data_IF_464382507918
#
_entry.id   IF_464382507918
#
_cell.length_a   1.000
_cell.length_b   1.000
_cell.length_c   1.000
_cell.angle_alpha   90.00
_cell.angle_beta   90.00
_cell.angle_gamma   90.00
#
_symmetry.space_group_name_H-M   'P 1'
#
loop_
_entity.id
_entity.type
_entity.pdbx_description
1 polymer ?
#
# COMPACT_ATOMS: atom_id res chain seq x y z
N UNK A 1 -19.22 -9.86 -12.86
CA UNK A 1 -19.04 -9.70 -11.09
C UNK A 1 -17.72 -9.00 -10.83
N UNK A 2 -17.26 -8.48 -9.80
CA UNK A 2 -16.04 -8.06 -9.54
C UNK A 2 -15.04 -9.48 -8.81
N UNK A 3 -14.00 -9.88 -9.14
CA UNK A 3 -13.37 -10.85 -8.19
C UNK A 3 -12.95 -10.43 -6.96
N UNK A 4 -12.59 -10.96 -6.30
CA UNK A 4 -12.56 -10.57 -4.88
C UNK A 4 -11.13 -11.68 -4.62
N UNK A 5 -10.20 -10.44 -4.07
CA UNK A 5 -8.46 -11.00 -3.43
C UNK A 5 -8.60 -10.55 -2.14
N UNK A 6 -8.35 -11.65 -1.56
CA UNK A 6 -8.10 -11.59 0.00
C UNK A 6 -6.36 -11.39 0.43
N UNK A 7 -6.13 -10.67 0.75
CA UNK A 7 -4.44 -10.17 1.04
C UNK A 7 -4.02 -10.89 2.79
N UNK A 8 -3.60 -11.46 3.03
CA UNK A 8 -2.59 -12.27 3.91
C UNK A 8 -1.17 -12.17 4.19
N UNK A 9 -0.94 -10.86 4.06
CA UNK A 9 0.07 -10.52 4.02
C UNK A 9 1.26 -9.87 5.00
N UNK A 10 1.09 -11.05 5.71
CA UNK A 10 2.05 -11.71 6.97
C UNK A 10 3.32 -12.66 7.46
N UNK A 11 4.25 -12.54 7.75
CA UNK A 11 5.26 -13.27 8.01
C UNK A 11 4.89 -14.09 9.54
N UNK A 12 4.05 -15.33 8.92
CA UNK A 12 4.01 -16.18 10.43
C UNK A 12 5.12 -16.13 11.44
N UNK A 13 4.97 -16.62 12.45
CA UNK A 13 5.64 -17.33 13.46
C UNK A 13 5.24 -18.85 13.71
N UNK A 14 6.00 -19.63 14.39
CA UNK A 14 5.77 -20.98 14.60
C UNK A 14 4.58 -21.18 15.02
N UNK A 15 3.96 -20.45 16.26
CA UNK A 15 2.90 -20.07 17.01
C UNK A 15 1.29 -19.48 16.54
N UNK A 16 2.09 -19.02 14.96
CA UNK A 16 0.78 -18.16 14.38
C UNK A 16 0.21 -19.51 13.17
N UNK A 17 1.07 -20.73 13.04
CA UNK A 17 0.19 -21.25 12.25
C UNK A 17 -0.92 -22.03 12.23
N UNK A 18 -1.44 -22.81 13.59
CA UNK A 18 -2.81 -23.06 13.99
C UNK A 18 -3.75 -22.20 13.76
N UNK A 19 -3.67 -20.97 14.23
CA UNK A 19 -4.52 -20.13 13.69
C UNK A 19 -4.40 -19.58 12.44
N UNK A 20 -3.40 -19.27 11.49
CA UNK A 20 -3.52 -19.13 9.98
C UNK A 20 -4.26 -20.21 9.07
N UNK A 21 -3.77 -21.20 9.62
CA UNK A 21 -4.12 -22.36 9.06
C UNK A 21 -5.92 -22.34 9.39
N UNK A 22 -6.47 -22.08 10.55
CA UNK A 22 -7.56 -22.17 10.77
C UNK A 22 -8.71 -20.77 9.74
N UNK A 23 -7.82 -19.99 9.80
CA UNK A 23 -8.54 -18.52 9.48
C UNK A 23 -8.43 -19.35 7.96
N UNK A 24 -7.48 -19.74 6.98
CA UNK A 24 -7.82 -20.08 5.63
C UNK A 24 -8.59 -20.69 5.50
N UNK A 25 -8.97 -22.02 6.55
CA UNK A 25 -10.15 -22.94 6.15
C UNK A 25 -11.79 -22.20 6.19
N UNK A 26 -11.59 -21.36 6.99
CA UNK A 26 -12.74 -20.22 7.26
C UNK A 26 -12.83 -19.49 6.31
N UNK A 27 -11.72 -19.00 5.24
CA UNK A 27 -12.38 -18.23 4.14
C UNK A 27 -12.44 -19.12 2.86
N UNK A 28 -11.77 -20.50 3.09
CA UNK A 28 -12.52 -21.52 1.91
C UNK A 28 -13.74 -21.77 1.87
N UNK A 29 -14.14 -22.00 3.41
CA UNK A 29 -15.34 -22.24 3.65
C UNK A 29 -16.59 -21.28 3.48
N UNK A 30 -16.65 -20.16 3.46
CA UNK A 30 -17.44 -19.22 4.14
C UNK A 30 -17.53 -17.94 3.00
N UNK A 31 -16.17 -17.52 2.57
CA UNK A 31 -15.65 -16.66 1.69
C UNK A 31 -15.66 -16.99 0.70
N UNK A 32 -15.14 -17.95 0.22
CA UNK A 32 -14.39 -18.64 -0.87
C UNK A 32 -14.31 -16.87 -1.57
N UNK A 33 -12.83 -16.73 -1.66
CA UNK A 33 -12.40 -15.59 -2.66
C UNK A 33 -11.60 -16.57 -4.05
N UNK A 34 -12.04 -15.62 -4.77
CA UNK A 34 -11.39 -15.76 -6.33
C UNK A 34 -10.09 -16.02 -6.37
N UNK A 35 -9.02 -15.32 -4.78
CA UNK A 35 -7.95 -15.15 -4.69
C UNK A 35 -7.23 -15.05 -3.38
N UNK A 36 -6.43 -15.61 -2.87
CA UNK A 36 -4.92 -15.29 -1.65
C UNK A 36 -4.27 -14.60 -1.81
N UNK A 37 -3.52 -13.42 -1.55
CA UNK A 37 -2.76 -13.08 -1.81
C UNK A 37 -1.59 -13.00 -0.26
N UNK A 38 -0.45 -13.93 -0.53
CA UNK A 38 0.56 -14.40 0.81
C UNK A 38 1.90 -13.70 0.50
N UNK A 39 2.40 -13.61 1.48
CA UNK A 39 3.97 -12.85 1.57
C UNK A 39 4.83 -14.52 2.31
N UNK A 40 4.07 -14.92 3.41
CA UNK A 40 5.12 -16.00 3.54
C UNK A 40 4.85 -17.63 2.59
N UNK A 41 6.09 -17.50 2.08
CA UNK A 41 5.84 -18.99 1.35
C UNK A 41 5.51 -20.23 1.94
N UNK A 42 5.33 -20.47 3.37
CA UNK A 42 5.21 -21.66 4.29
C UNK A 42 3.10 -21.67 4.05
N UNK A 43 2.58 -20.74 3.50
CA UNK A 43 1.21 -20.47 3.75
C UNK A 43 0.94 -21.17 2.92
N UNK A 44 1.39 -21.24 0.94
CA UNK A 44 1.33 -22.12 0.46
C UNK A 44 1.02 -23.77 1.23
N UNK A 45 1.71 -24.14 1.78
CA UNK A 45 0.99 -25.85 2.41
C UNK A 45 -0.13 -25.37 3.47
N UNK A 46 -0.58 -24.55 4.23
CA UNK A 46 -1.38 -24.36 4.31
C UNK A 46 -2.73 -24.23 3.54
N UNK A 47 -2.71 -23.38 2.65
CA UNK A 47 -3.44 -23.34 1.79
C UNK A 47 -4.10 -24.81 1.33
N UNK A 48 -3.25 -25.53 0.61
CA UNK A 48 -3.27 -26.47 -0.12
C UNK A 48 -4.21 -27.73 1.15
N UNK A 49 -3.88 -27.69 2.46
CA UNK A 49 -4.49 -28.43 3.29
C UNK A 49 -5.45 -27.90 3.45
N UNK A 50 -6.02 -26.92 2.89
CA UNK A 50 -7.56 -26.35 3.39
C UNK A 50 -8.28 -26.77 2.31
N UNK A 51 -7.95 -27.21 1.06
CA UNK A 51 -8.84 -27.81 0.36
C UNK A 51 -8.91 -26.28 -1.09
N UNK A 52 -8.71 -25.04 -0.61
CA UNK A 52 -8.71 -24.07 -1.35
C UNK A 52 -8.81 -24.39 -2.81
N UNK A 53 -9.72 -23.64 -3.89
CA UNK A 53 -9.81 -23.93 -5.03
C UNK A 53 -9.79 -22.72 -5.95
N UNK A 54 -9.41 -21.18 -5.21
CA UNK A 54 -8.96 -20.07 -5.78
C UNK A 54 -7.33 -20.03 -6.38
N UNK A 55 -7.11 -18.58 -7.05
CA UNK A 55 -6.19 -18.70 -7.19
C UNK A 55 -4.90 -18.46 -5.71
N UNK A 56 -3.59 -18.55 -6.08
CA UNK A 56 -2.64 -18.11 -5.18
C UNK A 56 -1.87 -17.46 -5.29
N UNK A 57 -1.53 -15.97 -5.42
CA UNK A 57 -1.12 -15.23 -5.70
C UNK A 57 0.37 -14.58 -4.71
N UNK A 58 1.55 -14.72 -4.59
CA UNK A 58 2.69 -14.54 -4.18
C UNK A 58 2.80 -12.61 -4.23
N UNK A 59 2.83 -11.84 -2.94
CA UNK A 59 2.75 -10.79 -2.64
C UNK A 59 4.08 -10.30 -3.23
N UNK A 60 4.18 -9.01 -3.27
CA UNK A 60 5.30 -7.78 -3.66
C UNK A 60 6.29 -8.03 -2.54
N UNK A 61 5.93 -8.38 -1.25
CA UNK A 61 6.53 -8.51 0.13
C UNK A 61 7.98 -9.79 0.27
N UNK A 62 7.35 -10.24 -1.15
CA UNK A 62 8.07 -11.70 -1.22
C UNK A 62 9.31 -11.48 -1.95
N UNK A 63 9.30 -10.23 -2.24
CA UNK A 63 10.47 -9.34 -3.09
C UNK A 63 11.13 -10.39 -4.67
N UNK A 64 9.76 -10.59 -5.45
CA UNK A 64 10.32 -11.67 -6.34
C UNK A 64 10.76 -10.55 -7.70
N UNK A 65 11.86 -10.33 -8.03
CA UNK A 65 12.80 -9.09 -8.61
C UNK A 65 13.36 -9.72 -9.65
N UNK A 66 13.67 -10.84 -9.98
CA UNK A 66 14.38 -11.74 -11.02
C UNK A 66 14.18 -12.81 -11.39
N UNK A 67 14.24 -13.64 -12.92
CA UNK A 67 13.98 -14.42 -13.63
C UNK A 67 14.13 -15.37 -12.65
N UNK A 68 15.31 -16.39 -12.69
CA UNK A 68 15.53 -17.55 -11.65
C UNK A 68 14.29 -17.74 -10.44
N UNK A 69 14.11 -16.42 -10.03
CA UNK A 69 13.09 -16.46 -8.97
C UNK A 69 11.87 -17.20 -8.47
N UNK A 70 11.31 -16.76 -10.40
CA UNK A 70 9.98 -16.86 -11.03
C UNK A 70 10.10 -18.52 -11.47
N UNK A 71 10.95 -18.84 -12.31
CA UNK A 71 11.07 -20.38 -12.20
C UNK A 71 11.18 -20.93 -11.12
N UNK A 72 12.16 -21.00 -9.66
CA UNK A 72 12.04 -21.88 -8.52
C UNK A 72 10.29 -21.58 -7.92
N UNK A 73 9.53 -20.72 -7.84
CA UNK A 73 8.51 -20.68 -7.35
C UNK A 73 7.27 -21.44 -8.16
N UNK A 74 7.42 -21.44 -9.50
CA UNK A 74 6.41 -22.27 -10.59
C UNK A 74 7.47 -24.03 -9.97
N UNK A 75 8.52 -23.61 -10.11
CA UNK A 75 9.03 -25.73 -9.78
C UNK A 75 8.28 -25.79 -8.22
N UNK A 76 8.53 -24.79 -7.19
CA UNK A 76 7.84 -25.65 -5.77
C UNK A 76 6.56 -24.89 -5.40
N UNK A 77 6.57 -24.08 -5.42
CA UNK A 77 5.18 -23.46 -4.84
C UNK A 77 4.04 -23.38 -5.60
N UNK A 78 3.72 -23.33 -6.74
CA UNK A 78 2.84 -24.06 -7.68
C UNK A 78 1.77 -22.47 -7.36
N UNK A 79 2.20 -21.02 -7.04
CA UNK A 79 1.36 -19.99 -7.48
C UNK A 79 0.72 -19.72 -8.68
N UNK A 80 -0.11 -18.73 -8.81
CA UNK A 80 -1.29 -18.57 -10.39
C UNK A 80 -0.34 -17.09 -10.50
N UNK A 81 0.31 -16.43 -9.74
CA UNK A 81 0.57 -15.05 -10.26
C UNK A 81 1.65 -14.53 -9.21
N UNK A 82 2.31 -13.55 -9.48
CA UNK A 82 3.25 -12.82 -8.37
C UNK A 82 2.94 -11.23 -8.77
N UNK A 83 3.01 -10.60 -7.66
CA UNK A 83 3.36 -9.08 -7.71
C UNK A 83 4.32 -8.64 -7.92
N UNK A 84 5.12 -8.14 -8.71
CA UNK A 84 6.09 -7.35 -8.82
C UNK A 84 6.59 -6.61 -7.66
N UNK A 85 7.76 -5.91 -7.48
CA UNK A 85 8.38 -5.13 -7.24
C UNK A 85 8.32 -3.44 -7.48
N UNK A 86 7.68 -2.70 -7.00
CA UNK A 86 7.49 -1.42 -7.62
C UNK A 86 9.02 -0.60 -7.51
N UNK A 87 9.95 -1.45 -7.80
CA UNK A 87 11.41 -0.39 -7.55
C UNK A 87 11.74 -0.67 -9.31
N UNK A 88 11.34 -1.99 -9.76
CA UNK A 88 11.33 -2.47 -11.35
C UNK A 88 10.86 -1.35 -12.18
N UNK A 89 12.21 -1.45 -12.90
CA UNK A 89 11.47 -0.48 -14.78
C UNK A 89 11.26 -1.53 -15.55
N UNK A 90 10.75 -1.01 -16.63
CA UNK A 90 10.39 -1.16 -17.93
C UNK A 90 11.02 -1.96 -18.83
N UNK A 91 12.22 -2.16 -18.63
CA UNK A 91 13.09 -3.19 -19.20
C UNK A 91 13.41 -4.26 -18.40
N UNK A 92 13.50 -4.08 -17.07
CA UNK A 92 13.67 -5.17 -16.39
C UNK A 92 11.80 -6.13 -16.24
N UNK A 93 10.83 -5.09 -16.50
CA UNK A 93 9.66 -5.95 -16.31
C UNK A 93 9.56 -6.81 -17.52
N UNK A 94 10.30 -6.26 -18.64
CA UNK A 94 10.04 -7.18 -20.31
C UNK A 94 11.24 -8.76 -20.01
N UNK A 95 12.04 -8.21 -19.30
CA UNK A 95 12.93 -9.29 -19.12
C UNK A 95 12.29 -10.59 -18.14
N UNK A 96 11.78 -10.00 -16.98
CA UNK A 96 10.77 -10.94 -16.08
C UNK A 96 9.48 -11.79 -17.11
N UNK A 97 9.18 -11.29 -17.79
CA UNK A 97 7.93 -11.71 -19.10
C UNK A 97 8.15 -12.73 -19.67
N UNK A 98 9.55 -12.40 -20.36
CA UNK A 98 10.49 -13.35 -21.37
C UNK A 98 10.26 -14.44 -20.62
N UNK A 99 11.03 -14.67 -19.58
CA UNK A 99 11.63 -15.45 -18.76
C UNK A 99 10.73 -16.52 -17.65
N UNK A 100 9.36 -15.58 -17.62
CA UNK A 100 7.86 -16.29 -16.60
C UNK A 100 7.51 -17.35 -17.02
N UNK A 101 7.46 -18.40 -16.55
CA UNK A 101 7.01 -19.52 -16.51
C UNK A 101 5.95 -19.77 -17.59
N UNK A 102 5.21 -20.76 -18.02
CA UNK A 102 3.95 -21.13 -18.58
C UNK A 102 3.06 -20.94 -17.24
N UNK A 103 1.64 -20.46 -17.38
CA UNK A 103 0.57 -20.14 -16.23
C UNK A 103 1.04 -19.39 -15.06
N UNK A 104 2.20 -18.82 -15.01
CA UNK A 104 2.17 -18.34 -14.49
C UNK A 104 1.63 -16.55 -14.77
N UNK A 105 1.37 -15.71 -14.40
CA UNK A 105 0.70 -14.47 -14.10
C UNK A 105 1.77 -13.57 -13.72
N UNK A 106 1.53 -12.25 -14.30
CA UNK A 106 2.27 -11.20 -13.47
C UNK A 106 1.44 -9.68 -13.52
N UNK A 107 1.51 -9.45 -12.16
CA UNK A 107 0.95 -8.00 -11.60
C UNK A 107 2.00 -6.98 -10.89
N UNK A 108 1.45 -6.13 -11.77
CA UNK A 108 2.42 -4.95 -11.79
C UNK A 108 2.20 -3.45 -11.24
N UNK A 109 2.39 -3.00 -10.23
CA UNK A 109 1.83 -1.73 -9.57
C UNK A 109 2.03 -0.31 -10.58
N UNK A 110 1.04 0.64 -10.55
CA UNK A 110 0.60 1.16 -11.74
C UNK A 110 0.32 2.70 -11.02
N UNK A 111 -0.47 2.61 -9.72
CA UNK A 111 -0.75 3.87 -8.92
C UNK A 111 -0.47 3.33 -7.54
N UNK A 112 -0.04 4.44 -6.91
CA UNK A 112 -0.49 4.55 -5.06
C UNK A 112 0.92 5.21 -4.56
N UNK A 113 0.59 4.53 -3.13
CA UNK A 113 1.91 4.68 -2.58
C UNK A 113 3.19 3.91 -2.36
N UNK A 114 4.70 4.94 -3.06
CA UNK A 114 5.31 4.02 -2.76
C UNK A 114 6.24 4.01 -2.17
N UNK A 115 7.24 3.10 -1.74
CA UNK A 115 8.00 2.26 -0.30
C UNK A 115 9.14 3.08 -0.48
N UNK A 116 9.75 4.38 0.50
CA UNK A 116 11.03 4.36 0.42
C UNK A 116 11.99 3.17 0.82
N UNK A 117 11.40 1.88 1.49
CA UNK A 117 12.58 0.77 0.87
C UNK A 117 12.44 -0.49 0.02
N UNK A 118 13.05 -0.70 0.20
CA UNK A 118 13.09 -2.38 -0.90
C UNK A 118 11.81 -3.53 -0.54
N UNK A 119 11.18 -3.48 -1.08
CA UNK A 119 9.76 -4.34 -1.25
C UNK A 119 10.27 -5.88 0.05
N UNK A 120 9.62 -6.04 0.81
CA UNK A 120 10.10 -7.40 1.71
C UNK A 120 11.15 -7.16 2.41
N UNK A 121 11.93 -5.84 2.68
CA UNK A 121 13.00 -5.92 2.64
C UNK A 121 13.30 -4.45 4.04
N UNK A 122 12.40 -4.22 4.29
CA UNK A 122 12.04 -2.87 5.52
C UNK A 122 12.21 -3.16 6.80
N UNK A 123 13.07 -3.30 7.73
CA UNK A 123 12.90 -3.54 9.30
C UNK A 123 12.92 -1.82 9.71
N UNK A 124 13.02 -0.92 9.24
CA UNK A 124 12.56 0.49 9.99
C UNK A 124 11.53 0.75 10.52
N UNK A 125 10.50 0.22 10.56
CA UNK A 125 9.55 0.26 11.21
C UNK A 125 9.55 -0.62 12.74
N UNK A 126 10.00 -1.40 12.83
CA UNK A 126 10.34 -2.60 13.93
C UNK A 126 11.68 -2.29 14.96
N UNK A 127 12.86 -1.36 13.65
CA UNK A 127 13.53 -0.66 14.99
C UNK A 127 13.35 0.64 15.39
N UNK A 128 12.23 1.64 14.42
CA UNK A 128 11.77 2.73 15.44
C UNK A 128 10.27 2.83 16.27
N UNK A 129 9.54 1.38 15.83
CA UNK A 129 8.34 1.51 17.27
C UNK A 129 8.00 0.40 17.60
N UNK A 130 9.09 -0.85 17.45
CA UNK A 130 8.82 -2.18 17.96
C UNK A 130 7.62 -2.88 16.72
N UNK A 131 7.01 -2.20 15.77
CA UNK A 131 6.26 -2.91 14.86
C UNK A 131 6.79 -3.47 13.20
N UNK A 132 6.52 -4.71 13.22
CA UNK A 132 7.42 -4.98 12.04
C UNK A 132 6.07 -4.47 10.63
N UNK A 133 7.22 -3.85 9.71
CA UNK A 133 6.13 -3.65 8.39
C UNK A 133 6.26 -5.15 7.59
N UNK A 134 6.84 -6.00 7.85
CA UNK A 134 6.50 -7.34 7.08
C UNK A 134 5.55 -8.11 7.53
N UNK A 135 4.80 -7.47 8.55
CA UNK A 135 3.90 -8.30 9.57
C UNK A 135 2.86 -7.33 9.27
N UNK A 136 2.27 -6.29 8.39
CA UNK A 136 0.95 -5.66 8.26
C UNK A 136 1.61 -4.51 9.15
N UNK A 137 2.01 -4.09 10.03
CA UNK A 137 2.35 -3.43 10.89
C UNK A 137 3.48 -1.73 10.86
N UNK A 138 3.29 -1.96 9.89
CA UNK A 138 4.55 -0.03 9.59
C UNK A 138 3.94 0.94 10.09
N UNK A 139 4.54 1.69 11.04
CA UNK A 139 4.31 2.92 11.36
C UNK A 139 4.89 4.14 10.86
N UNK A 140 5.58 3.73 9.41
CA UNK A 140 5.67 4.72 8.54
C UNK A 140 6.37 5.57 8.77
N UNK A 141 8.39 5.51 9.53
CA UNK A 141 8.84 5.85 10.08
C UNK A 141 9.67 6.91 8.57
N UNK A 142 9.81 6.81 7.05
CA UNK A 142 9.93 7.08 6.48
C UNK A 142 9.37 8.72 6.23
N UNK A 143 8.32 8.58 6.34
CA UNK A 143 7.09 9.15 6.62
C UNK A 143 7.09 10.69 7.42
N UNK A 144 8.15 10.47 8.21
CA UNK A 144 8.30 11.58 9.64
C UNK A 144 9.51 12.31 9.06
N UNK A 145 9.21 14.10 9.97
CA UNK A 145 10.28 14.88 9.90
C UNK A 145 11.55 14.18 10.67
N UNK A 146 12.64 14.46 10.11
CA UNK A 146 14.34 14.42 10.69
C UNK A 146 14.63 15.06 10.49
N UNK A 147 16.07 15.62 11.14
CA UNK A 147 16.97 16.59 11.79
C UNK A 147 17.95 16.74 11.68
N UNK A 148 18.87 17.28 10.91
CA UNK A 148 20.38 17.32 10.46
C UNK A 148 20.72 18.55 9.79
N UNK A 149 21.65 18.63 10.50
CA UNK A 149 22.77 19.72 10.46
C UNK A 149 21.57 21.40 11.07
N UNK A 150 20.41 21.36 12.03
CA UNK A 150 19.71 21.83 12.15
C UNK A 150 18.54 22.29 11.56
N UNK A 151 18.61 21.58 10.20
CA UNK A 151 17.61 21.57 8.97
C UNK A 151 16.29 20.13 9.44
N UNK A 152 14.97 21.20 9.54
CA UNK A 152 14.26 19.56 9.88
C UNK A 152 13.62 19.48 8.46
N UNK A 153 13.07 18.03 7.87
CA UNK A 153 12.82 17.87 6.69
C UNK A 153 12.15 16.77 6.46
N UNK A 154 11.11 16.27 6.28
CA UNK A 154 10.87 14.92 5.38
C UNK A 154 11.88 13.92 4.35
N UNK A 155 12.85 13.89 4.77
CA UNK A 155 13.90 13.78 3.95
C UNK A 155 14.00 11.72 3.16
N UNK A 156 12.79 11.42 3.49
CA UNK A 156 12.65 10.07 3.05
C UNK A 156 11.05 9.48 2.44
N UNK A 157 10.54 11.02 2.35
CA UNK A 157 9.15 10.76 2.51
C UNK A 157 8.54 10.82 0.76
N UNK A 158 8.48 9.66 -0.14
CA UNK A 158 8.25 9.70 -1.08
C UNK A 158 6.48 10.17 -1.62
N UNK A 159 6.70 10.59 -3.03
CA UNK A 159 5.82 10.71 -3.88
C UNK A 159 4.40 9.66 -3.89
N UNK A 160 3.46 9.67 -5.19
CA UNK A 160 2.68 8.59 -5.07
C UNK A 160 3.56 8.05 -6.47
N UNK A 161 3.44 6.56 -6.41
CA UNK A 161 3.57 5.83 -7.86
C UNK A 161 2.71 6.70 -8.62
N UNK A 162 2.83 7.16 -10.14
CA UNK A 162 1.84 6.85 -11.40
C UNK A 162 2.27 6.90 -12.53
N UNK A 163 2.13 5.45 -12.63
CA UNK A 163 3.01 5.68 -14.38
C UNK A 163 2.12 6.27 -15.26
N UNK A 164 0.36 6.60 -15.40
CA UNK A 164 0.02 7.47 -15.61
C UNK A 164 -0.30 6.96 -17.73
N UNK A 165 0.41 7.71 -18.07
CA UNK A 165 0.52 7.71 -19.61
C UNK A 165 1.23 6.39 -19.98
N UNK A 166 1.98 6.34 -19.08
CA UNK A 166 3.55 5.20 -19.66
C UNK A 166 2.35 4.26 -19.30
N UNK A 167 1.55 3.96 -18.80
CA UNK A 167 1.16 2.54 -18.35
C UNK A 167 0.40 2.06 -19.97
N UNK A 168 -0.10 2.79 -20.46
CA UNK A 168 0.43 1.66 -22.15
C UNK A 168 1.28 0.62 -22.50
N UNK A 169 2.25 1.28 -22.06
CA UNK A 169 3.62 0.14 -22.41
C UNK A 169 3.35 -1.62 -22.17
N UNK A 170 2.92 -1.12 -20.61
CA UNK A 170 2.64 -2.75 -20.29
C UNK A 170 1.47 -3.37 -20.83
N UNK A 171 0.75 -2.47 -21.85
CA UNK A 171 0.12 -3.51 -22.79
C UNK A 171 -0.02 -4.54 -23.73
N UNK A 172 1.95 -4.33 -24.23
CA UNK A 172 2.74 -5.07 -24.85
C UNK A 172 3.57 -5.57 -24.21
N UNK A 173 3.52 -5.64 -22.98
CA UNK A 173 4.91 -6.84 -22.29
C UNK A 173 3.51 -8.32 -22.06
N UNK A 174 4.36 -9.16 -22.56
CA UNK A 174 2.98 -10.36 -22.21
C UNK A 174 3.59 -11.03 -20.97
N UNK A 175 2.61 -11.74 -20.19
CA UNK A 175 2.34 -12.19 -19.16
C UNK A 175 1.65 -11.04 -18.10
N UNK A 176 2.28 -9.60 -17.99
CA UNK A 176 1.60 -8.52 -17.48
C UNK A 176 -0.21 -8.79 -17.26
N UNK A 177 -0.72 -9.82 -16.36
CA UNK A 177 -2.34 -9.53 -16.93
C UNK A 177 -2.74 -8.60 -15.61
N UNK A 178 -2.43 -8.03 -15.17
CA UNK A 178 -3.20 -6.86 -13.94
C UNK A 178 -2.20 -6.05 -13.53
N UNK A 179 -2.47 -5.07 -13.96
CA UNK A 179 -2.25 -3.36 -13.20
C UNK A 179 -2.95 -3.51 -11.46
N UNK A 180 -2.01 -3.18 -10.83
CA UNK A 180 -1.93 -3.10 -9.78
C UNK A 180 -2.42 -1.46 -8.87
N UNK A 181 -3.63 -1.17 -8.17
CA UNK A 181 -2.93 0.19 -7.35
C UNK A 181 -3.68 0.12 -6.30
N UNK A 182 -2.93 0.68 -5.59
CA UNK A 182 -2.08 0.89 -3.73
C UNK A 182 -3.75 1.27 -2.93
N UNK A 183 -4.36 1.48 -2.46
CA UNK A 183 -5.04 2.41 -1.98
C UNK A 183 -6.15 2.28 -0.61
N UNK A 184 -5.12 1.10 0.12
CA UNK A 184 -5.71 0.44 1.57
C UNK A 184 -6.56 1.52 2.39
N UNK A 185 -5.53 2.85 2.50
CA UNK A 185 -6.65 3.61 3.51
C UNK A 185 -7.29 4.60 3.00
N UNK A 186 -7.65 4.83 1.73
CA UNK A 186 -8.33 5.58 0.60
C UNK A 186 -9.63 5.28 0.61
N UNK A 187 -10.39 6.32 0.33
CA UNK A 187 -11.72 6.32 0.86
C UNK A 187 -12.28 6.03 -0.76
N UNK A 188 -13.67 5.85 -1.14
CA UNK A 188 -13.96 5.60 -2.28
C UNK A 188 -14.11 6.63 -3.43
N UNK A 189 -13.97 7.51 -3.46
CA UNK A 189 -13.50 8.90 -3.77
C UNK A 189 -12.40 8.29 -4.82
N UNK A 190 -10.82 8.28 -4.21
CA UNK A 190 -10.07 7.79 -4.53
C UNK A 190 -10.12 6.68 -5.62
N UNK A 191 -10.91 5.83 -5.06
CA UNK A 191 -10.30 4.44 -5.67
C UNK A 191 -11.50 4.43 -7.12
N UNK A 192 -12.86 5.20 -7.06
CA UNK A 192 -13.32 5.33 -8.24
C UNK A 192 -13.20 6.04 -9.13
N UNK A 193 -12.11 7.35 -9.05
CA UNK A 193 -11.31 8.42 -9.57
C UNK A 193 -10.04 7.57 -10.84
N UNK A 194 -9.22 6.73 -9.63
CA UNK A 194 -7.59 6.13 -10.57
C UNK A 194 -8.27 4.80 -10.96
N UNK A 195 -9.08 4.32 -10.51
CA UNK A 195 -9.39 3.02 -11.27
C UNK A 195 -10.41 3.96 -12.42
N UNK A 196 -11.30 4.80 -13.06
CA UNK A 196 -12.11 4.94 -14.16
C UNK A 196 -10.62 5.47 -14.93
N UNK A 197 -9.91 6.49 -14.20
CA UNK A 197 -8.70 6.74 -15.31
C UNK A 197 -8.00 5.65 -16.03
N UNK A 198 -7.14 4.95 -15.62
CA UNK A 198 -6.31 3.65 -15.36
C UNK A 198 -7.33 2.62 -16.64
N UNK A 199 -8.75 2.74 -16.41
CA UNK A 199 -9.57 2.36 -17.47
C UNK A 199 -9.36 2.84 -18.63
N UNK A 200 -10.31 3.90 -18.75
CA UNK A 200 -9.76 4.50 -19.43
C UNK A 200 -8.37 4.64 -20.91
N UNK A 201 -7.22 4.62 -19.65
CA UNK A 201 -6.13 4.65 -20.39
C UNK A 201 -5.66 2.93 -20.74
N UNK A 202 -6.41 2.40 -20.26
CA UNK A 202 -5.96 1.02 -21.16
C UNK A 202 -6.94 0.66 -22.19
N UNK A 203 -8.28 0.62 -22.22
CA UNK A 203 -9.01 0.49 -23.26
C UNK A 203 -9.10 1.53 -24.58
N UNK A 204 -8.58 3.34 -24.22
CA UNK A 204 -8.35 4.15 -25.07
C UNK A 204 -7.21 4.77 -24.70
N UNK A 205 -6.13 3.68 -25.20
CA UNK A 205 -4.91 4.63 -25.13
C UNK A 205 -4.24 5.44 -25.98
N UNK A 206 -5.11 5.23 -27.37
CA UNK A 206 -4.70 5.74 -28.28
C UNK A 206 -5.30 7.24 -28.33
N UNK A 207 -6.32 7.31 -27.86
CA UNK A 207 -7.54 8.52 -28.27
C UNK A 207 -6.84 9.49 -26.63
N UNK A 208 -6.29 10.73 -27.48
CA UNK A 208 -5.81 12.14 -26.92
C UNK A 208 -6.66 12.78 -25.95
N UNK A 209 -7.78 12.86 -26.16
CA UNK A 209 -9.33 13.17 -25.52
C UNK A 209 -9.12 12.42 -23.87
N UNK A 210 -9.49 11.44 -24.16
CA UNK A 210 -9.45 9.98 -23.18
C UNK A 210 -8.36 10.22 -22.09
N UNK A 211 -6.99 10.19 -22.95
CA UNK A 211 -5.55 10.44 -21.89
C UNK A 211 -6.22 12.01 -20.85
N UNK A 212 -6.16 12.83 -21.56
CA UNK A 212 -6.56 14.18 -20.95
C UNK A 212 -7.47 13.92 -19.73
N UNK A 213 -8.23 13.61 -20.20
CA UNK A 213 -9.35 13.06 -18.96
C UNK A 213 -9.10 12.06 -17.90
N UNK A 214 -8.43 11.61 -18.44
CA UNK A 214 -7.65 10.40 -17.56
C UNK A 214 -6.54 10.98 -16.38
N UNK A 215 -5.90 11.57 -17.06
CA UNK A 215 -4.78 12.61 -16.47
C UNK A 215 -5.83 13.72 -15.67
N UNK A 216 -6.94 14.52 -15.80
CA UNK A 216 -7.42 15.15 -14.72
C UNK A 216 -8.26 14.29 -14.01
N UNK A 217 -8.63 13.33 -14.32
CA UNK A 217 -9.20 12.59 -12.93
C UNK A 217 -7.89 11.78 -12.06
N UNK A 218 -7.33 11.61 -12.29
CA UNK A 218 -6.20 11.06 -11.83
C UNK A 218 -5.39 12.90 -10.21
N UNK A 219 -5.20 13.52 -10.92
CA UNK A 219 -5.36 14.63 -10.64
C UNK A 219 -5.79 15.28 -9.36
N UNK A 220 -7.36 15.05 -9.32
CA UNK A 220 -8.26 14.83 -8.84
C UNK A 220 -8.42 13.97 -7.26
N UNK A 221 -7.92 12.72 -7.62
CA UNK A 221 -7.91 11.33 -6.75
C UNK A 221 -7.38 11.38 -5.83
N UNK A 222 -6.99 13.06 -5.03
CA UNK A 222 -6.75 12.79 -3.75
C UNK A 222 -5.45 12.12 -3.37
N UNK A 223 -4.92 11.89 -4.06
CA UNK A 223 -3.05 11.79 -4.09
C UNK A 223 -2.32 12.17 -3.27
N UNK A 224 -1.33 11.66 -3.50
CA UNK A 224 -0.10 12.57 -2.98
C UNK A 224 0.69 13.39 -5.04
N UNK A 225 1.25 13.73 -4.63
CA UNK A 225 2.23 14.24 -6.02
C UNK A 225 2.80 12.94 -6.72
N UNK A 226 2.31 12.74 -7.95
CA UNK A 226 2.90 11.43 -8.35
C UNK A 226 3.88 11.55 -8.97
N UNK A 227 4.48 10.43 -8.85
CA UNK A 227 6.03 10.30 -10.06
C UNK A 227 5.81 9.03 -10.39
N UNK A 228 6.45 8.62 -11.83
CA UNK A 228 6.75 7.64 -12.50
C UNK A 228 8.26 7.03 -12.03
N UNK A 229 9.09 7.51 -11.29
CA UNK A 229 10.46 6.88 -10.19
C UNK A 229 11.09 6.73 -11.70
N UNK A 230 11.42 5.14 -11.40
CA UNK A 230 12.42 4.43 -12.14
C UNK A 230 11.56 3.90 -13.25
N UNK A 231 10.83 3.94 -13.57
CA UNK A 231 9.75 2.70 -14.87
C UNK A 231 10.22 3.55 -15.64
N UNK A 232 10.95 4.40 -16.54
CA UNK A 232 11.15 4.97 -17.41
C UNK A 232 12.89 4.90 -16.75
N UNK A 233 13.82 4.02 -17.27
CA UNK A 233 15.42 4.45 -17.37
C UNK A 233 16.19 5.32 -17.70
N UNK A 234 15.13 5.86 -18.85
CA UNK A 234 16.41 6.89 -20.07
C UNK A 234 15.45 8.36 -19.53
N UNK A 235 14.40 8.13 -18.25
CA UNK A 235 13.97 9.56 -17.85
C UNK A 235 13.42 9.54 -16.32
N UNK A 236 14.51 8.80 -15.47
CA UNK A 236 13.98 8.73 -14.25
C UNK A 236 13.51 9.88 -13.50
N UNK A 237 12.76 9.73 -12.19
CA UNK A 237 12.23 10.86 -11.69
C UNK A 237 12.37 10.52 -10.34
N UNK A 238 13.30 11.77 -9.22
CA UNK A 238 13.00 11.64 -8.26
C UNK A 238 11.75 11.34 -7.17
N UNK A 239 11.71 9.88 -6.40
CA UNK A 239 10.99 9.84 -5.84
C UNK A 239 10.49 10.62 -4.25
N UNK A 240 11.50 11.46 -4.21
CA UNK A 240 11.61 12.41 -2.50
C UNK A 240 11.65 13.84 -3.21
N UNK A 241 11.01 14.45 -3.00
CA UNK A 241 10.77 15.85 -2.97
C UNK A 241 10.56 16.85 -1.72
N UNK A 242 12.05 16.89 -1.11
CA UNK A 242 11.95 18.10 -0.14
C UNK A 242 11.38 19.26 0.22
N UNK A 243 11.09 19.85 -1.34
CA UNK A 243 10.53 21.09 -1.49
C UNK A 243 8.97 21.04 -1.93
N UNK A 244 8.72 19.65 -1.98
CA UNK A 244 7.00 19.56 -2.41
C UNK A 244 6.53 18.82 -0.87
N UNK A 245 4.91 19.54 -0.98
CA UNK A 245 3.96 18.97 0.03
C UNK A 245 3.83 17.37 0.36
N UNK A 246 4.32 16.43 0.81
CA UNK A 246 3.87 14.69 0.80
C UNK A 246 3.23 14.42 1.77
N UNK A 247 2.27 15.39 2.29
CA UNK A 247 0.72 14.90 2.97
C UNK A 247 -0.05 14.04 2.43
N UNK A 248 -0.93 12.71 2.25
CA UNK A 248 -1.63 12.21 1.85
C UNK A 248 -2.92 13.34 1.75
N UNK A 249 -3.84 13.31 0.32
CA UNK A 249 -4.90 14.00 -0.03
C UNK A 249 -3.91 14.95 -0.97
N UNK A 250 -5.51 15.70 -1.30
CA UNK A 250 -5.06 16.98 -2.09
C UNK A 250 -4.65 18.08 -1.50
N UNK A 251 -3.48 18.47 -1.85
CA UNK A 251 -3.25 20.27 -1.16
C UNK A 251 -4.32 20.81 -1.52
N UNK A 252 -4.83 21.73 -0.89
CA UNK A 252 -6.15 22.80 -1.48
C UNK A 252 -5.77 24.08 -0.60
N UNK A 253 -4.76 24.38 0.25
CA UNK A 253 -4.32 25.59 0.97
C UNK A 253 -3.16 25.52 1.85
N UNK A 254 -3.11 26.71 2.63
CA UNK A 254 -2.06 26.92 3.68
C UNK A 254 -3.24 27.70 4.11
N UNK A 255 -2.95 27.71 5.96
CA UNK A 255 -3.61 27.55 6.86
C UNK A 255 -2.72 29.87 7.30
N UNK A 256 -3.57 30.86 6.63
CA UNK A 256 -3.68 32.17 6.90
C UNK A 256 -3.80 32.95 8.35
N UNK A 257 -3.99 33.95 8.39
CA UNK A 257 -4.34 34.83 9.69
C UNK A 257 -3.90 34.49 11.02
N UNK A 258 -4.62 35.24 11.80
CA UNK A 258 -4.33 35.29 13.65
C UNK A 258 -4.99 33.69 13.71
N UNK A 259 -4.06 33.11 14.89
CA UNK A 259 -4.76 31.85 15.59
C UNK A 259 -6.33 32.34 16.01
N UNK A 260 -6.61 33.40 16.43
CA UNK A 260 -8.38 33.36 16.47
C UNK A 260 -9.40 33.67 15.64
N UNK A 261 -8.74 34.03 14.37
CA UNK A 261 -9.25 34.23 13.17
C UNK A 261 -8.53 33.46 11.47
N UNK A 262 -8.21 32.04 12.19
CA UNK A 262 -8.10 31.62 11.34
C UNK A 262 -8.21 31.03 9.79
N UNK A 263 -8.12 31.37 8.55
CA UNK A 263 -8.35 30.80 7.37
C UNK A 263 -7.77 30.65 6.53
N UNK A 264 -8.12 30.14 5.48
CA UNK A 264 -7.40 29.34 4.28
C UNK A 264 -8.36 29.69 2.95
N UNK A 265 -7.75 29.99 1.82
CA UNK A 265 -7.88 30.39 0.75
C UNK A 265 -7.99 28.82 -0.39
N UNK A 266 -9.04 28.64 -0.48
CA UNK A 266 -8.88 26.94 -1.14
C UNK A 266 -8.45 27.03 -3.02
N UNK A 267 -8.10 25.94 -3.08
CA UNK A 267 -7.07 26.19 -4.42
C UNK A 267 -8.01 25.12 -5.43
N UNK A 268 -9.25 24.77 -4.43
CA UNK A 268 -10.38 23.93 -5.46
C UNK A 268 -11.49 23.75 -5.12
N UNK A 269 -12.82 23.94 -5.56
CA UNK A 269 -14.13 23.76 -4.88
C UNK A 269 -14.24 22.79 -3.95
N UNK A 270 -14.88 23.08 -3.06
CA UNK A 270 -15.05 22.06 -1.93
C UNK A 270 -16.58 21.63 -1.65
N UNK A 271 -16.53 21.03 -0.94
CA UNK A 271 -18.19 20.84 -1.55
C UNK A 271 -18.83 20.11 0.28
N UNK A 272 -20.40 20.45 0.57
CA UNK A 272 -20.53 19.88 2.11
C UNK A 272 -20.78 18.71 2.13
N UNK A 273 -19.71 18.16 3.44
CA UNK A 273 -19.24 17.07 3.15
C UNK A 273 -17.59 16.81 3.17
N UNK A 274 -17.14 16.70 2.75
CA UNK A 274 -15.30 17.00 2.21
C UNK A 274 -14.77 16.83 3.73
N UNK A 275 -13.61 16.19 3.90
CA UNK A 275 -13.03 15.80 4.92
C UNK A 275 -11.95 16.61 4.32
N UNK A 276 -11.55 17.64 5.67
CA UNK A 276 -9.89 18.23 5.44
C UNK A 276 -9.12 17.90 6.88
N UNK A 277 -7.86 17.41 6.40
CA UNK A 277 -6.86 17.48 7.22
C UNK A 277 -5.60 18.92 7.18
N UNK A 278 -5.68 19.26 8.63
CA UNK A 278 -4.69 20.68 8.83
C UNK A 278 -3.79 20.80 9.71
N UNK A 279 -2.31 20.27 9.42
CA UNK A 279 -1.34 19.75 9.07
C UNK A 279 -0.78 18.30 8.41
N UNK A 280 0.08 17.47 9.10
CA UNK A 280 0.74 16.41 8.46
C UNK A 280 0.38 15.73 9.29
N UNK A 281 -0.32 14.39 9.21
CA UNK A 281 -0.52 13.11 10.14
C UNK A 281 0.18 12.43 11.46
N UNK A 282 1.46 12.65 11.22
CA UNK A 282 2.43 12.61 11.72
C UNK A 282 3.11 13.57 13.01
N UNK A 283 2.53 14.70 12.97
CA UNK A 283 2.29 16.00 13.85
C UNK A 283 1.48 16.07 15.09
N UNK A 284 1.92 16.48 16.10
CA UNK A 284 1.04 16.74 17.12
C UNK A 284 0.38 17.89 16.84
N UNK A 285 -0.83 17.54 16.70
CA UNK A 285 -1.70 18.89 17.09
C UNK A 285 -2.40 19.16 15.08
N UNK A 286 -2.05 17.82 14.61
CA UNK A 286 -3.19 17.79 13.41
C UNK A 286 -4.38 18.04 13.40
N UNK A 287 -5.60 18.21 12.45
CA UNK A 287 -6.99 18.23 12.94
C UNK A 287 -7.81 18.03 11.79
N UNK A 288 -8.54 17.14 12.01
CA UNK A 288 -9.35 16.38 10.75
C UNK A 288 -10.81 17.35 10.96
N UNK A 289 -11.44 17.83 9.87
CA UNK A 289 -12.49 18.47 10.05
C UNK A 289 -13.29 17.95 8.97
N UNK A 290 -14.84 17.97 9.43
CA UNK A 290 -15.67 17.91 8.27
C UNK A 290 -16.05 19.31 7.62
N UNK A 291 -16.38 19.40 6.61
CA UNK A 291 -16.93 20.91 6.30
C UNK A 291 -18.54 20.63 6.03
N UNK A 292 -19.08 21.65 6.56
CA UNK A 292 -21.22 21.74 6.38
C UNK A 292 -21.33 22.65 5.60
N UNK A 293 -20.82 23.57 3.89
CA UNK A 293 -21.07 24.19 3.47
C UNK A 293 -19.73 23.54 2.28
N UNK A 294 -20.39 24.56 1.12
CA UNK A 294 -19.52 24.21 -0.28
C UNK A 294 -18.70 25.83 0.02
N UNK A 295 -18.09 25.90 -0.67
CA UNK A 295 -16.95 26.91 -0.88
C UNK A 295 -16.02 26.46 -2.20
N UNK A 296 -16.33 27.75 -3.06
CA UNK A 296 -16.00 28.26 -4.74
C UNK A 296 -14.71 27.84 -4.42
N UNK A 297 -13.90 27.65 -5.76
CA UNK A 297 -12.21 27.98 -5.50
C UNK A 297 -12.34 29.10 -5.81
N UNK A 298 -10.74 29.35 -5.05
CA UNK A 298 -10.76 30.93 -4.56
C UNK A 298 -11.48 31.42 -3.40
N UNK A 299 -12.53 30.59 -2.65
CA UNK A 299 -13.50 30.71 -1.98
C UNK A 299 -12.48 30.81 -0.53
N UNK A 300 -12.92 31.47 0.43
CA UNK A 300 -12.34 31.68 1.69
C UNK A 300 -13.58 30.99 2.99
N UNK A 301 -12.33 29.78 3.35
CA UNK A 301 -12.74 29.31 4.70
C UNK A 301 -12.75 29.51 5.67
N UNK A 302 -12.85 30.08 7.15
CA UNK A 302 -12.16 30.30 8.35
C UNK A 302 -12.77 28.77 9.10
N UNK A 303 -11.65 28.65 9.93
CA UNK A 303 -11.68 27.85 10.50
C UNK A 303 -11.54 28.30 12.14
N UNK A 304 -13.09 27.64 12.78
CA UNK A 304 -13.26 27.53 14.10
C UNK A 304 -12.67 26.35 14.60
N UNK A 305 -11.38 26.30 14.46
CA UNK A 305 -10.59 24.83 15.06
C UNK A 305 -10.74 25.23 16.86
N UNK A 306 -11.73 24.49 17.06
CA UNK A 306 -11.61 24.07 18.46
C UNK A 306 -10.70 23.43 19.11
N UNK A 307 -9.30 23.20 18.62
CA UNK A 307 -8.33 21.82 19.51
C UNK A 307 -7.51 22.77 20.45
N UNK A 308 -7.36 22.23 21.43
CA UNK A 308 -6.57 23.19 22.91
C UNK A 308 -5.22 23.19 22.40
N UNK A 309 -5.05 22.67 21.17
CA UNK A 309 -3.50 23.24 20.70
C UNK A 309 -3.66 23.98 19.16
N UNK A 310 -3.50 25.11 19.11
CA UNK A 310 -3.45 25.85 17.87
C UNK A 310 -2.73 25.47 16.83
N UNK A 311 -3.17 25.67 15.48
CA UNK A 311 -2.67 25.17 14.23
C UNK A 311 -2.02 26.21 13.95
N UNK A 312 -0.46 26.18 13.94
CA UNK A 312 0.36 26.90 13.27
C UNK A 312 -0.22 27.57 11.99
N UNK A 313 0.27 29.19 11.82
CA UNK A 313 0.10 29.93 10.77
C UNK A 313 1.31 29.24 9.32
N UNK A 314 0.80 28.53 8.05
CA UNK A 314 1.63 27.67 6.99
C UNK A 314 1.24 26.54 6.94
N UNK A 315 0.38 25.78 8.15
CA UNK A 315 -0.17 24.59 7.91
C UNK A 315 -0.71 24.43 6.42
N UNK A 316 -0.41 23.24 6.01
CA UNK A 316 -1.00 22.70 4.74
C UNK A 316 -2.59 22.47 5.13
N UNK A 317 -3.39 22.41 4.36
CA UNK A 317 -5.05 21.95 4.17
C UNK A 317 -4.57 21.43 3.31
N UNK A 318 -5.06 19.75 3.63
CA UNK A 318 -5.55 18.52 2.79
C UNK A 318 -6.85 18.35 2.77
N UNK A 319 -7.33 17.54 1.13
CA UNK A 319 -8.44 17.35 0.98
C UNK A 319 -8.26 15.98 1.05
N UNK A 320 -8.82 15.12 2.74
CA UNK A 320 -8.39 13.72 2.50
C UNK A 320 -9.76 12.80 2.28
N UNK A 321 -11.05 13.26 1.96
CA UNK A 321 -12.29 12.68 1.48
C UNK A 321 -12.96 13.61 1.02
N UNK A 322 -13.94 12.88 -0.21
CA UNK A 322 -14.81 14.17 -0.71
C UNK A 322 -16.08 13.28 -1.08
N UNK A 323 -17.04 13.85 -0.74
CA UNK A 323 -18.82 13.40 -1.29
C UNK A 323 -18.95 14.09 -2.03
N UNK A 324 -19.36 13.56 -3.30
CA UNK A 324 -19.77 13.84 -4.58
C UNK A 324 -21.38 13.29 -4.17
N UNK A 325 -22.70 13.61 -4.58
CA UNK A 325 -23.52 12.93 -4.49
C UNK A 325 -23.94 11.88 -5.25
N UNK A 326 -23.14 11.94 -6.95
CA UNK A 326 -23.48 10.84 -7.49
C UNK A 326 -22.53 9.93 -7.03
N UNK A 327 -21.10 9.12 -6.57
CA UNK A 327 -20.89 8.72 -5.53
C UNK A 327 -21.47 7.98 -4.53
N UNK A 328 -21.81 8.61 -3.67
CA UNK A 328 -22.59 8.28 -2.49
C UNK A 328 -24.09 7.58 -3.08
N UNK A 329 -24.22 8.34 -4.22
CA UNK A 329 -25.84 7.25 -4.62
C UNK A 329 -25.32 6.20 -5.39
N UNK A 330 -24.05 5.94 -5.81
CA UNK A 330 -23.56 4.22 -6.23
C UNK A 330 -23.51 3.54 -5.12
N UNK A 331 -22.77 4.34 -4.03
CA UNK A 331 -22.81 3.34 -2.78
C UNK A 331 -24.25 2.96 -2.46
N UNK A 332 -25.03 3.78 -2.00
CA UNK A 332 -25.89 3.48 -1.65
C UNK A 332 -26.80 2.18 -2.31
N UNK A 333 -26.53 2.38 -3.65
CA UNK A 333 -27.32 1.36 -4.53
C UNK A 333 -26.16 0.14 -4.14
N UNK A 334 -25.27 0.13 -4.19
CA UNK A 334 -24.30 -1.07 -3.87
C UNK A 334 -24.37 -1.84 -2.35
N UNK A 335 -24.68 -0.69 -1.51
CA UNK A 335 -25.16 -1.11 -0.38
C UNK A 335 -26.44 -2.14 -0.12
N UNK A 336 -27.54 -1.76 -0.25
CA UNK A 336 -28.80 -2.26 -1.40
C UNK A 336 -28.86 -3.50 -1.86
N UNK A 337 -27.95 -3.62 -2.77
CA UNK A 337 -27.55 -4.85 -2.76
C UNK A 337 -26.75 -6.10 -2.27
N UNK A 338 -26.07 -5.51 -1.12
CA UNK A 338 -25.55 -6.55 -0.13
C UNK A 338 -26.16 -6.89 0.90
N UNK A 339 -27.23 -6.39 1.27
CA UNK A 339 -28.19 -6.45 2.43
C UNK A 339 -28.62 -7.58 2.75
N UNK A 340 -29.50 -7.99 1.48
CA UNK A 340 -30.09 -9.75 0.85
C UNK A 340 -28.66 -10.20 1.87
N UNK A 341 -27.69 -11.06 1.42
CA UNK A 341 -26.81 -11.34 1.38
C UNK A 341 -26.76 -12.04 3.30
N UNK A 342 -27.28 -13.23 3.66
CA UNK A 342 -27.62 -13.67 4.73
C UNK A 342 -26.15 -14.11 5.27
N UNK A 343 -25.42 -13.44 5.86
CA UNK A 343 -24.39 -13.84 6.65
C UNK A 343 -24.56 -15.91 7.63
N UNK A 344 -23.72 -16.21 6.63
CA UNK A 344 -24.48 -17.74 7.52
C UNK A 344 -23.88 -17.68 8.93
N UNK A 345 -24.06 -18.47 9.79
CA UNK A 345 -23.84 -18.94 11.10
C UNK A 345 -23.78 -20.20 11.72
N UNK A 346 -23.10 -21.22 10.80
CA UNK A 346 -23.11 -22.01 10.72
C UNK A 346 -21.55 -21.98 11.91
N UNK A 347 -21.64 -23.07 13.16
CA UNK A 347 -20.31 -23.47 13.73
C UNK A 347 -19.34 -24.57 12.79
N UNK A 348 -18.19 -23.97 12.79
CA UNK A 348 -17.45 -25.10 11.85
C UNK A 348 -16.84 -25.42 12.64
N UNK A 349 -16.32 -26.80 12.66
CA UNK A 349 -15.40 -27.85 13.55
C UNK A 349 -13.80 -26.89 13.23
N UNK A 350 -13.08 -27.00 14.15
CA UNK A 350 -11.68 -26.67 14.25
C UNK A 350 -10.73 -27.66 13.24
N UNK A 351 -10.19 -26.51 12.19
CA UNK A 351 -9.23 -27.24 11.47
C UNK A 351 -8.18 -26.87 12.11
N UNK A 352 -7.43 -28.48 12.31
CA UNK A 352 -6.04 -28.53 12.60
C UNK A 352 -4.72 -28.98 11.42
N UNK A 353 -3.92 -27.70 11.35
CA UNK A 353 -3.15 -27.61 10.44
C UNK A 353 -2.06 -28.82 10.62
N UNK A 354 -2.04 -29.56 9.57
CA UNK A 354 -0.67 -30.46 9.98
C UNK A 354 1.08 -29.88 9.30
N UNK A 355 1.44 -29.87 10.45
CA UNK A 355 2.91 -29.46 10.54
C UNK A 355 4.14 -30.28 10.20
N UNK A 356 4.93 -30.03 9.43
CA UNK A 356 5.86 -30.97 9.23
C UNK A 356 6.40 -31.47 10.93
N UNK A 357 7.14 -32.61 10.93
CA UNK A 357 8.07 -33.01 12.16
C UNK A 357 9.17 -32.06 12.66
N UNK A 358 9.04 -31.11 13.23
CA UNK A 358 10.37 -30.54 13.40
C UNK A 358 9.60 -29.35 13.46
N UNK A 359 8.72 -28.54 13.14
CA UNK A 359 8.70 -26.77 13.46
C UNK A 359 8.16 -26.83 14.45
N UNK A 360 7.21 -28.03 15.33
CA UNK A 360 7.47 -27.83 16.79
C UNK A 360 8.40 -28.09 17.60
N UNK A 361 9.43 -27.77 17.68
CA UNK A 361 10.52 -27.77 18.28
C UNK A 361 10.91 -26.50 18.25
N UNK A 362 11.27 -25.89 19.74
CA UNK A 362 11.08 -24.93 20.28
C UNK A 362 12.52 -24.20 19.26
N UNK A 363 12.32 -22.83 18.48
CA UNK A 363 13.10 -22.23 17.62
C UNK A 363 14.71 -21.73 18.84
N UNK A 364 15.64 -21.88 18.39
CA UNK A 364 16.66 -21.42 19.46
C UNK A 364 16.95 -19.96 19.04
N UNK A 365 16.58 -18.98 19.92
CA UNK A 365 17.13 -17.54 20.10
C UNK A 365 18.90 -17.81 19.44
N UNK A 366 19.04 -17.03 18.28
CA UNK A 366 20.81 -17.46 18.11
C UNK A 366 20.75 -15.51 18.41
N UNK A 367 21.40 -14.78 19.27
CA UNK A 367 22.05 -13.46 19.27
C UNK A 367 23.38 -13.32 18.63
N UNK A 368 22.83 -12.42 17.67
CA UNK A 368 24.15 -12.47 16.96
C UNK A 368 24.93 -10.38 17.12
N UNK A 369 25.66 -10.59 17.56
CA UNK A 369 26.88 -9.54 17.97
C UNK A 369 26.16 -8.11 16.47
N UNK A 370 25.34 -7.51 17.08
CA UNK A 370 25.69 -5.78 15.86
C UNK A 370 26.68 -5.15 16.15
N UNK A 371 27.55 -4.97 15.39
CA UNK A 371 28.93 -4.21 15.35
C UNK A 371 27.95 -2.68 14.86
N UNK A 372 28.07 -1.30 15.88
CA UNK A 372 27.66 -0.02 15.10
C UNK A 372 29.24 0.44 15.01
N UNK A 373 29.35 1.14 13.65
CA UNK A 373 30.73 1.61 13.30
C UNK A 373 30.68 2.86 13.32
N UNK A 374 29.52 3.18 14.25
CA UNK A 374 30.25 4.85 14.36
C UNK A 374 30.53 5.18 15.70
N UNK A 375 32.03 6.31 15.21
CA UNK A 375 32.76 6.71 16.56
C UNK A 375 31.65 7.12 17.86
N UNK A 376 31.81 7.07 19.17
CA UNK A 376 31.03 7.54 20.07
C UNK A 376 29.71 7.31 20.80
N UNK A 377 29.18 5.96 19.92
CA UNK A 377 27.98 5.49 20.45
C UNK A 377 28.23 4.81 21.91
N UNK A 378 27.40 4.29 22.48
CA UNK A 378 27.12 3.28 23.78
C UNK A 378 26.89 1.79 23.21
N UNK A 379 26.83 0.81 24.38
CA UNK A 379 27.23 -0.65 23.72
C UNK A 379 26.25 -0.89 22.81
N UNK A 380 26.01 -1.31 21.85
CA UNK A 380 25.69 -2.06 20.82
C UNK A 380 24.18 -2.73 21.61
N UNK A 381 23.16 -2.25 21.22
CA UNK A 381 22.09 -3.22 21.68
C UNK A 381 21.74 -4.41 21.06
N UNK A 382 21.75 -5.48 22.11
CA UNK A 382 21.42 -6.90 21.40
C UNK A 382 19.82 -7.02 20.47
N UNK A 383 20.25 -7.61 19.16
CA UNK A 383 19.26 -8.03 18.58
C UNK A 383 19.34 -9.58 18.17
N UNK A 384 17.51 -9.88 18.32
CA UNK A 384 17.78 -11.67 18.27
C UNK A 384 16.94 -11.63 17.23
N UNK A 385 17.57 -12.84 15.85
CA UNK A 385 17.24 -13.14 15.01
C UNK A 385 17.02 -14.62 14.90
N UNK A 386 15.51 -14.91 14.45
CA UNK A 386 14.67 -15.94 14.62
C UNK A 386 15.18 -16.85 13.93
N UNK A 387 15.64 -17.73 13.69
CA UNK A 387 16.12 -19.06 12.26
C UNK A 387 16.04 -20.38 13.17
N UNK A 388 14.71 -20.90 11.72
CA UNK A 388 14.36 -21.95 12.07
C UNK A 388 15.23 -23.16 12.04
N UNK A 389 15.17 -24.34 13.15
CA UNK A 389 16.98 -25.50 12.84
C UNK A 389 17.41 -26.17 11.68
N UNK A 390 16.59 -25.48 10.94
CA UNK A 390 17.33 -25.78 9.43
C UNK A 390 17.86 -25.31 8.51
N UNK A 391 18.28 -23.82 8.87
CA UNK A 391 19.45 -22.75 8.30
C UNK A 391 20.19 -22.72 9.43
N UNK A 392 20.32 -23.13 10.36
CA UNK A 392 21.37 -22.98 11.21
C UNK A 392 22.88 -24.52 10.69
N UNK A 393 22.53 -25.39 9.99
CA UNK A 393 23.16 -26.69 9.61
C UNK A 393 24.35 -25.86 8.33
N UNK A 394 23.62 -25.00 8.02
CA UNK A 394 24.25 -24.37 6.80
C UNK A 394 25.27 -23.00 6.13
N UNK A 395 25.26 -22.26 7.65
CA UNK A 395 26.28 -21.16 8.14
C UNK A 395 27.35 -21.59 9.34
#
# INVERSE_FOLDING_TARGET
>A
GVKVFVAVNSLLKPDDLGRAGQFLDLLQRRVKPDAIIIQDLGMVSLIKQTGFSGEVHLSTLANVSFPKALQVIRQHLQVDRVVLPRELNVDELRTLARECPPKLGLEVFVHGALCYGVSGRCYWSSYMGGKSGLRGRCVQPCRRRYTQSGQSQRYFSCRDLSVDVLAKVLLSIPKVRTWKIEGRKKGPHYVYYTVSAYRMLRDHHHDSKMKKDALHLLARALGRTGTHYHFLPQRPQDPVNLHSQTGSGLLVGKIKGPRQNSYFITGEALFAGDVLRIGYEDEVGHSIKRIGRSVPKGGRLYSSFSSKKAVAKGAPVFLTDRREKHLDDIISNLDDQLDPIQRSSGRVSPFVPSLPAGISKKSKMVDLPVYRTLPGSNPPGRFGLWLSGGIIKKL
#
